data_IF_640345120679
#
_entry.id   IF_640345120679
#
_cell.length_a   1.000
_cell.length_b   1.000
_cell.length_c   1.000
_cell.angle_alpha   90.00
_cell.angle_beta   90.00
_cell.angle_gamma   90.00
#
_symmetry.space_group_name_H-M   'P 1'
#
loop_
_entity.id
_entity.type
_entity.pdbx_description
1 polymer ?
#
# COMPACT_ATOMS: atom_id res chain seq x y z
N UNK A 1 -7.01 31.57 56.53
CA UNK A 1 -6.19 31.08 55.06
C UNK A 1 -6.26 29.83 55.12
N UNK A 2 -7.66 28.86 54.48
CA UNK A 2 -7.38 27.68 54.13
C UNK A 2 -7.69 27.40 52.50
N UNK A 3 -8.30 28.76 52.13
CA UNK A 3 -9.05 27.92 50.50
C UNK A 3 -7.98 28.05 49.46
N UNK A 4 -6.61 28.04 49.72
CA UNK A 4 -5.64 28.19 48.49
C UNK A 4 -5.21 26.62 48.00
N UNK A 5 -4.97 25.86 48.96
CA UNK A 5 -4.36 24.65 48.67
C UNK A 5 -5.11 23.92 47.83
N UNK A 6 -6.88 23.51 48.00
CA UNK A 6 -7.68 22.63 47.23
C UNK A 6 -7.85 22.90 45.72
N UNK A 7 -7.80 24.21 45.48
CA UNK A 7 -7.58 24.66 44.03
C UNK A 7 -6.54 24.35 43.55
N UNK A 8 -5.37 24.16 43.63
CA UNK A 8 -4.50 24.18 42.92
C UNK A 8 -4.25 22.52 43.01
N UNK A 9 -4.46 21.28 43.78
CA UNK A 9 -4.45 19.73 43.32
C UNK A 9 -5.46 19.36 42.24
N UNK A 10 -6.79 20.41 42.19
CA UNK A 10 -7.61 19.92 40.76
C UNK A 10 -7.28 20.03 39.89
N UNK A 11 -6.39 21.54 39.62
CA UNK A 11 -6.07 21.89 38.04
C UNK A 11 -4.62 20.75 37.99
N UNK A 12 -4.05 20.39 38.71
CA UNK A 12 -3.10 19.28 38.04
C UNK A 12 -3.42 17.88 37.95
N UNK A 13 -4.90 17.23 38.73
CA UNK A 13 -5.47 16.44 38.58
C UNK A 13 -5.88 16.41 36.56
N UNK A 14 -6.70 17.16 36.69
CA UNK A 14 -7.30 17.65 35.33
C UNK A 14 -6.44 17.49 34.13
N UNK A 15 -4.95 18.67 34.40
CA UNK A 15 -4.09 18.20 33.58
C UNK A 15 -3.54 16.64 32.88
N UNK A 16 -3.29 16.15 33.87
CA UNK A 16 -2.84 14.28 34.03
C UNK A 16 -3.73 13.74 33.39
N UNK A 17 -5.08 13.55 33.31
CA UNK A 17 -6.61 13.55 33.12
C UNK A 17 -6.23 13.93 31.58
N UNK A 18 -6.00 14.50 31.11
CA UNK A 18 -6.54 15.20 29.92
C UNK A 18 -4.58 14.56 29.13
N UNK A 19 -3.93 14.46 29.68
CA UNK A 19 -2.39 13.75 28.83
C UNK A 19 -2.55 12.62 28.60
N UNK A 20 -3.60 11.92 29.86
CA UNK A 20 -3.41 10.27 29.49
C UNK A 20 -4.85 9.79 28.42
N UNK A 21 -5.80 10.92 28.86
CA UNK A 21 -7.05 10.44 27.64
C UNK A 21 -5.81 10.93 25.74
N UNK A 22 -5.20 12.26 25.71
CA UNK A 22 -4.38 12.05 24.65
C UNK A 22 -3.13 11.07 24.51
N UNK A 23 -2.56 10.49 25.07
CA UNK A 23 -1.54 9.27 24.85
C UNK A 23 -2.54 8.15 24.52
N UNK A 24 -3.91 7.83 25.37
CA UNK A 24 -4.75 6.29 25.17
C UNK A 24 -5.43 6.74 23.86
N UNK A 25 -5.91 8.04 23.44
CA UNK A 25 -6.15 8.59 21.79
C UNK A 25 -5.13 8.10 20.56
N UNK A 26 -3.96 8.45 20.48
CA UNK A 26 -2.98 8.31 19.83
C UNK A 26 -2.74 6.40 19.82
N UNK A 27 -3.04 5.72 21.29
CA UNK A 27 -2.63 4.26 21.11
C UNK A 27 -3.57 3.84 20.12
N UNK A 28 -4.71 4.29 20.53
CA UNK A 28 -6.06 3.45 19.67
C UNK A 28 -5.55 3.56 18.19
N UNK A 29 -5.25 4.54 18.04
CA UNK A 29 -5.26 5.28 16.46
C UNK A 29 -4.15 4.17 15.78
N UNK A 30 -2.58 3.80 16.50
CA UNK A 30 -1.82 3.15 15.98
C UNK A 30 -1.95 2.05 16.04
N UNK A 31 -2.59 1.29 16.68
CA UNK A 31 -3.81 -0.02 16.96
C UNK A 31 -4.21 -0.14 15.44
N UNK A 32 -5.71 0.65 15.95
CA UNK A 32 -6.63 0.49 14.59
C UNK A 32 -5.72 0.65 13.45
N UNK A 33 -4.84 1.44 13.14
CA UNK A 33 -4.08 1.62 11.77
C UNK A 33 -3.50 0.52 11.21
N UNK A 34 -2.59 -0.28 12.50
CA UNK A 34 -1.63 -1.49 12.49
C UNK A 34 -2.88 -2.98 12.00
N UNK A 35 -4.01 -2.97 12.84
CA UNK A 35 -4.96 -3.60 12.44
C UNK A 35 -5.55 -3.67 10.96
N UNK A 36 -5.31 -2.58 10.28
CA UNK A 36 -6.10 -2.75 9.17
C UNK A 36 -4.95 -2.89 8.28
N UNK A 37 -3.63 -2.54 8.54
CA UNK A 37 -2.78 -2.67 7.36
C UNK A 37 -2.45 -4.21 7.58
N UNK A 38 -2.00 -5.15 9.22
CA UNK A 38 -2.57 -6.21 8.85
C UNK A 38 -3.52 -7.36 8.45
N UNK A 39 -4.76 -6.56 7.98
CA UNK A 39 -5.85 -7.35 8.01
C UNK A 39 -5.66 -7.15 6.05
N UNK A 40 -5.63 -5.65 5.61
CA UNK A 40 -4.92 -5.79 4.27
C UNK A 40 -4.23 -6.65 3.02
N UNK A 41 -2.84 -6.58 3.98
CA UNK A 41 -2.34 -7.66 3.78
C UNK A 41 -2.12 -9.55 4.13
N UNK A 42 -3.27 -10.03 4.84
CA UNK A 42 -3.58 -10.98 4.58
C UNK A 42 -4.43 -11.23 3.64
N UNK A 43 -5.40 -10.42 3.28
CA UNK A 43 -6.43 -10.56 2.61
C UNK A 43 -5.81 -10.45 0.82
N UNK A 44 -4.57 -9.80 0.62
CA UNK A 44 -4.09 -9.76 -0.41
C UNK A 44 -3.09 -11.29 -0.70
N UNK A 45 -2.59 -12.08 0.73
CA UNK A 45 -2.09 -13.20 0.11
C UNK A 45 -3.01 -14.60 0.03
N UNK A 46 -4.36 -14.06 -0.13
CA UNK A 46 -5.94 -15.04 -0.11
C UNK A 46 -6.48 -14.75 -1.46
N UNK A 47 -5.83 -14.02 -2.24
CA UNK A 47 -6.63 -13.44 -3.62
C UNK A 47 -5.87 -14.13 -4.80
N UNK A 48 -6.24 -14.82 -5.28
CA UNK A 48 -5.68 -15.38 -6.69
C UNK A 48 -5.41 -14.79 -7.88
N UNK A 49 -4.79 -14.62 -8.52
CA UNK A 49 -4.65 -14.55 -10.11
C UNK A 49 -5.59 -14.90 -10.74
N UNK A 50 -6.31 -13.93 -12.01
CA UNK A 50 -7.45 -14.72 -12.84
C UNK A 50 -6.43 -15.36 -14.23
N UNK A 51 -6.83 -15.92 -15.20
CA UNK A 51 -6.46 -15.90 -16.78
C UNK A 51 -7.82 -15.50 -17.17
N UNK A 52 -7.35 -14.52 -18.07
CA UNK A 52 -8.18 -13.85 -19.16
C UNK A 52 -7.29 -13.84 -20.07
N UNK A 53 -8.57 -14.47 -21.48
CA UNK A 53 -7.61 -14.01 -22.59
C UNK A 53 -6.32 -14.85 -23.19
N UNK A 54 -5.48 -15.48 -22.14
CA UNK A 54 -4.20 -16.03 -22.63
C UNK A 54 -3.20 -15.42 -21.36
N UNK A 55 -4.34 -14.05 -21.05
CA UNK A 55 -3.31 -13.43 -19.81
C UNK A 55 -3.44 -14.04 -18.30
N UNK A 56 -2.33 -13.41 -17.73
CA UNK A 56 -2.34 -14.16 -16.08
C UNK A 56 -2.61 -12.49 -15.60
N UNK A 57 -3.68 -12.46 -15.08
CA UNK A 57 -4.06 -11.51 -14.29
C UNK A 57 -4.37 -11.34 -12.72
N UNK A 58 -3.20 -10.03 -12.13
CA UNK A 58 -2.90 -9.88 -10.83
C UNK A 58 -3.75 -8.26 -10.33
N UNK A 59 -5.14 -8.70 -10.14
CA UNK A 59 -6.35 -7.63 -9.68
C UNK A 59 -5.29 -6.88 -8.32
N UNK A 60 -6.14 -6.06 -7.86
CA UNK A 60 -6.08 -5.35 -6.50
C UNK A 60 -6.85 -6.14 -5.73
N UNK A 61 -5.98 -6.53 -4.55
CA UNK A 61 -6.92 -7.66 -3.53
C UNK A 61 -8.03 -6.92 -3.42
N UNK A 62 -9.57 -7.43 -3.15
CA UNK A 62 -10.70 -6.85 -2.18
C UNK A 62 -10.46 -5.51 -0.86
N UNK A 63 -9.93 -6.46 -0.14
CA UNK A 63 -9.44 -5.50 0.88
C UNK A 63 -9.48 -4.24 0.51
N UNK A 64 -8.19 -3.66 -0.83
CA UNK A 64 -7.92 -2.33 -0.69
C UNK A 64 -8.95 -1.91 -1.47
N UNK A 65 -9.51 -2.64 -2.52
CA UNK A 65 -10.63 -2.16 -2.68
C UNK A 65 -11.99 -1.50 -1.88
N UNK A 66 -12.49 -2.39 -1.01
CA UNK A 66 -13.11 -2.05 0.03
C UNK A 66 -12.35 -1.04 0.78
N UNK A 67 -11.96 -1.21 0.57
CA UNK A 67 -10.84 0.45 1.90
C UNK A 67 -10.81 1.32 0.76
N UNK A 68 -10.44 1.55 -0.17
CA UNK A 68 -10.90 2.67 -1.08
C UNK A 68 -12.00 3.08 -1.56
N UNK A 69 -12.98 2.49 -1.72
CA UNK A 69 -14.36 2.66 -1.91
C UNK A 69 -14.95 3.61 -0.19
N UNK A 70 -14.50 3.14 0.81
CA UNK A 70 -14.96 3.43 1.96
C UNK A 70 -14.20 4.54 2.14
N UNK A 71 -12.75 4.42 2.29
CA UNK A 71 -12.48 6.17 2.26
C UNK A 71 -12.93 7.09 1.30
N UNK A 72 -13.22 7.15 -0.13
CA UNK A 72 -14.10 7.84 -1.14
C UNK A 72 -14.89 8.04 -0.23
N UNK A 73 -16.16 7.63 0.19
CA UNK A 73 -17.40 8.16 0.88
C UNK A 73 -16.75 8.67 1.68
N UNK A 74 -16.64 8.46 2.83
CA UNK A 74 -15.90 9.06 3.91
C UNK A 74 -15.59 10.39 3.29
N UNK A 75 -14.64 10.48 2.84
CA UNK A 75 -14.41 11.74 2.34
C UNK A 75 -15.25 12.43 1.26
N UNK A 76 -16.38 12.19 0.53
CA UNK A 76 -16.87 12.65 0.08
C UNK A 76 -17.62 13.42 0.53
N UNK A 77 -17.95 12.55 1.89
CA UNK A 77 -19.33 12.86 3.07
C UNK A 77 -18.54 13.94 3.70
N UNK A 78 -17.52 13.89 4.05
CA UNK A 78 -17.41 15.40 5.07
C UNK A 78 -16.74 16.43 4.23
N UNK A 79 -16.86 16.50 2.75
CA UNK A 79 -16.32 17.18 2.31
C UNK A 79 -18.27 17.99 2.11
N UNK A 80 -19.04 17.66 1.80
CA UNK A 80 -19.90 17.96 1.29
C UNK A 80 -20.54 18.38 3.10
N UNK A 81 -20.61 17.62 3.95
CA UNK A 81 -21.25 18.13 5.42
C UNK A 81 -20.04 19.37 5.68
N UNK A 82 -18.70 19.30 5.63
CA UNK A 82 -18.16 20.63 5.71
C UNK A 82 -18.47 21.62 4.66
N UNK A 83 -18.96 21.57 3.77
CA UNK A 83 -19.85 23.00 2.48
C UNK A 83 -20.89 23.19 3.41
N UNK A 84 -21.60 22.45 3.58
CA UNK A 84 -22.93 22.98 4.21
C UNK A 84 -23.01 23.46 5.72
N UNK A 85 -22.36 22.70 6.40
CA UNK A 85 -21.99 23.17 7.79
C UNK A 85 -21.12 24.05 8.50
N UNK A 86 -19.62 24.55 7.59
CA UNK A 86 -19.12 25.58 8.37
C UNK A 86 -19.30 26.21 7.07
N UNK A 87 -19.67 28.05 7.53
CA UNK A 87 -20.02 28.86 6.97
C UNK A 87 -19.17 30.04 7.63
N UNK A 88 -18.12 29.94 8.22
CA UNK A 88 -17.39 30.51 8.98
C UNK A 88 -16.09 31.07 7.75
N UNK A 89 -16.51 32.23 7.33
CA UNK A 89 -14.86 32.79 6.18
C UNK A 89 -13.64 32.23 7.13
N UNK A 90 -13.34 31.86 8.14
CA UNK A 90 -12.00 31.51 8.27
C UNK A 90 -12.09 29.73 8.16
N UNK A 91 -12.89 28.89 8.25
CA UNK A 91 -12.76 27.90 7.44
C UNK A 91 -13.18 27.30 5.99
N UNK A 92 -12.93 28.03 5.06
CA UNK A 92 -13.37 28.14 3.63
C UNK A 92 -12.54 27.25 2.93
N UNK A 93 -11.16 26.68 4.24
CA UNK A 93 -10.41 25.56 3.10
C UNK A 93 -10.81 24.52 3.74
N UNK A 94 -11.07 24.28 4.43
CA UNK A 94 -11.73 22.75 4.93
C UNK A 94 -11.95 21.58 4.16
N UNK A 95 -13.49 21.93 3.39
CA UNK A 95 -13.55 21.54 2.26
C UNK A 95 -13.03 20.89 0.99
N UNK A 96 -11.97 21.58 0.60
CA UNK A 96 -10.87 21.92 -0.23
C UNK A 96 -9.85 20.55 0.34
N UNK A 97 -9.25 20.46 1.41
CA UNK A 97 -8.66 19.82 2.47
C UNK A 97 -9.25 18.41 2.09
N UNK A 98 -10.27 17.81 2.10
CA UNK A 98 -11.28 16.64 2.10
C UNK A 98 -11.61 16.19 1.06
N UNK A 99 -11.48 17.41 -0.03
CA UNK A 99 -11.54 17.02 -1.59
C UNK A 99 -10.14 16.79 -2.06
N UNK A 100 -8.99 17.21 -1.32
CA UNK A 100 -7.52 16.89 -1.70
C UNK A 100 -7.23 15.31 -1.63
N UNK A 101 -7.88 14.67 -0.18
CA UNK A 101 -7.46 13.59 0.51
C UNK A 101 -8.24 12.82 -0.74
N UNK A 102 -9.55 12.67 -1.18
CA UNK A 102 -10.48 11.82 -1.92
C UNK A 102 -9.23 11.69 -3.12
N UNK A 103 -9.36 13.04 -3.88
CA UNK A 103 -7.82 12.77 -5.02
C UNK A 103 -7.07 12.16 -4.67
N UNK A 104 -6.15 12.20 -3.73
CA UNK A 104 -4.72 11.82 -3.06
C UNK A 104 -5.38 10.00 -3.37
N UNK A 105 -6.53 9.68 -2.89
CA UNK A 105 -6.67 8.33 -2.15
C UNK A 105 -7.36 7.49 -3.69
N UNK A 106 -7.83 8.50 -4.43
CA UNK A 106 -7.87 7.89 -6.13
C UNK A 106 -6.34 7.59 -6.82
N UNK A 107 -5.79 8.42 -6.55
CA UNK A 107 -4.58 8.25 -7.25
C UNK A 107 -3.79 6.87 -7.16
N UNK A 108 -3.35 6.65 -5.77
CA UNK A 108 -2.86 5.75 -4.82
C UNK A 108 -3.81 4.29 -4.99
N UNK A 109 -4.35 4.81 -5.54
CA UNK A 109 -5.27 3.11 -6.06
C UNK A 109 -4.41 2.14 -7.00
N UNK A 110 -4.28 1.19 -6.89
CA UNK A 110 -3.33 0.44 -7.10
C UNK A 110 -3.59 0.14 -8.66
N UNK A 111 -2.90 -0.18 -9.84
CA UNK A 111 -3.29 -0.89 -11.15
C UNK A 111 -3.55 -2.35 -11.32
N UNK A 112 -4.73 -2.56 -11.79
CA UNK A 112 -4.37 -3.92 -12.05
C UNK A 112 -3.47 -4.50 -13.05
N UNK A 113 -2.23 -5.28 -12.85
CA UNK A 113 -1.16 -6.21 -13.61
C UNK A 113 -1.86 -7.13 -14.30
N UNK A 114 -0.89 -7.58 -15.73
CA UNK A 114 -0.86 -8.63 -16.30
C UNK A 114 0.01 -9.82 -17.10
N UNK A 115 0.46 -10.64 -16.84
CA UNK A 115 1.34 -11.13 -17.35
C UNK A 115 0.99 -11.91 -18.92
N UNK A 116 1.29 -11.43 -19.79
CA UNK A 116 1.03 -12.25 -21.11
C UNK A 116 1.95 -12.28 -21.91
N UNK A 117 2.14 -13.39 -23.43
CA UNK A 117 2.76 -13.71 -24.13
C UNK A 117 4.35 -12.72 -24.62
N UNK A 118 3.80 -11.78 -24.78
CA UNK A 118 4.73 -10.29 -25.27
C UNK A 118 5.40 -9.81 -23.98
N UNK A 119 4.61 -9.78 -23.40
CA UNK A 119 5.18 -8.77 -22.10
C UNK A 119 4.25 -8.66 -20.96
N UNK A 120 4.68 -7.53 -20.37
CA UNK A 120 3.64 -7.20 -18.87
C UNK A 120 2.83 -5.91 -19.06
N UNK A 121 1.67 -5.50 -18.57
CA UNK A 121 0.84 -4.87 -18.16
C UNK A 121 0.59 -4.36 -17.66
N UNK A 122 0.13 -3.44 -17.32
CA UNK A 122 -0.21 -2.68 -16.08
C UNK A 122 -1.49 -1.18 -16.57
N UNK A 123 -2.73 -1.58 -15.62
CA UNK A 123 -3.81 -0.61 -16.48
C UNK A 123 -4.63 -0.08 -15.25
N UNK A 124 -4.19 1.15 -14.91
CA UNK A 124 -4.49 2.15 -14.03
C UNK A 124 -5.92 2.23 -14.10
N UNK A 125 -6.89 2.50 -13.10
CA UNK A 125 -8.43 2.98 -13.22
C UNK A 125 -8.59 4.16 -13.27
N UNK A 126 -7.46 5.03 -13.74
CA UNK A 126 -7.60 6.39 -14.83
C UNK A 126 -7.39 6.00 -16.27
N UNK A 127 -7.29 4.64 -16.73
CA UNK A 127 -7.34 4.51 -18.21
C UNK A 127 -5.80 4.79 -19.04
N UNK A 128 -4.70 4.82 -17.85
CA UNK A 128 -3.31 4.51 -18.14
C UNK A 128 -2.95 3.55 -18.70
N UNK A 129 -2.66 3.26 -19.64
CA UNK A 129 -2.00 2.04 -19.74
C UNK A 129 -0.32 1.82 -20.05
N UNK A 130 -0.30 1.14 -18.94
CA UNK A 130 1.81 0.71 -19.53
C UNK A 130 1.98 -0.94 -20.14
N UNK A 131 3.07 -0.73 -20.98
CA UNK A 131 3.35 -2.11 -21.36
C UNK A 131 5.04 -1.93 -21.46
N UNK A 132 5.61 -3.59 -20.96
CA UNK A 132 6.79 -3.49 -21.00
C UNK A 132 7.12 -4.76 -22.32
N UNK A 133 7.43 -4.81 -23.10
CA UNK A 133 8.03 -6.70 -23.55
C UNK A 133 9.02 -7.25 -23.10
N UNK A 134 9.08 -8.27 -23.16
CA UNK A 134 9.99 -8.90 -22.20
C UNK A 134 11.75 -8.69 -22.57
N UNK A 135 11.83 -8.43 -24.02
CA UNK A 135 12.97 -8.10 -24.52
C UNK A 135 13.24 -6.74 -24.10
N UNK A 136 12.45 -6.02 -23.49
CA UNK A 136 12.95 -4.55 -22.85
C UNK A 136 13.16 -4.75 -21.76
N UNK A 137 13.13 -5.83 -20.87
CA UNK A 137 13.10 -5.52 -19.66
C UNK A 137 14.47 -5.90 -18.87
N UNK A 138 15.22 -4.92 -18.57
CA UNK A 138 16.25 -4.69 -18.29
C UNK A 138 16.99 -4.87 -16.54
N UNK A 139 15.85 -4.49 -15.55
CA UNK A 139 16.17 -5.12 -14.68
C UNK A 139 15.11 -5.69 -13.56
N UNK A 140 15.44 -6.44 -12.25
CA UNK A 140 14.36 -6.59 -11.65
C UNK A 140 14.52 -6.30 -10.05
N UNK A 141 13.71 -5.70 -9.30
CA UNK A 141 14.62 -5.10 -8.10
C UNK A 141 13.11 -5.71 -7.00
N UNK A 142 13.33 -6.21 -6.09
CA UNK A 142 12.32 -6.38 -4.43
C UNK A 142 12.63 -5.81 -3.90
N UNK A 143 11.54 -5.24 -3.23
CA UNK A 143 12.26 -4.37 -1.92
C UNK A 143 11.17 -5.46 -0.35
N UNK A 144 12.16 -6.09 0.39
CA UNK A 144 11.59 -6.83 1.23
C UNK A 144 10.70 -6.03 2.46
N UNK A 145 10.56 -5.18 2.36
CA UNK A 145 9.92 -4.33 3.21
C UNK A 145 8.58 -3.79 3.09
N UNK A 146 8.58 -3.90 2.04
CA UNK A 146 6.98 -3.51 1.53
C UNK A 146 6.58 -4.74 0.39
N UNK A 147 6.87 -5.59 0.29
CA UNK A 147 7.03 -6.43 -0.96
C UNK A 147 6.70 -6.17 -2.39
N UNK A 148 7.55 -5.11 -2.01
CA UNK A 148 7.52 -4.23 -3.53
C UNK A 148 7.96 -4.63 -4.62
N UNK A 149 7.38 -5.35 -6.16
CA UNK A 149 8.37 -5.91 -6.89
C UNK A 149 8.40 -5.23 -8.05
N UNK A 150 9.27 -4.80 -8.88
CA UNK A 150 9.38 -4.09 -9.70
C UNK A 150 10.29 -4.25 -10.94
N UNK A 151 9.43 -4.37 -12.02
CA UNK A 151 10.35 -4.69 -13.52
C UNK A 151 10.87 -3.04 -14.03
N UNK A 152 11.65 -2.84 -14.26
CA UNK A 152 12.22 -1.77 -15.17
C UNK A 152 12.63 -2.21 -17.04
N UNK A 153 12.65 -1.34 -17.57
CA UNK A 153 12.96 -1.35 -18.71
C UNK A 153 13.71 -0.93 -19.26
N UNK A 154 14.47 -0.79 -20.47
CA UNK A 154 15.49 -0.13 -21.04
C UNK A 154 14.68 1.70 -21.15
N UNK A 155 13.78 1.84 -21.94
CA UNK A 155 13.08 2.90 -21.90
C UNK A 155 12.70 3.83 -21.15
N UNK A 156 13.11 3.27 -19.75
CA UNK A 156 12.84 3.59 -18.42
C UNK A 156 11.63 3.88 -17.79
N UNK A 157 10.79 2.89 -18.73
CA UNK A 157 9.04 2.60 -17.81
C UNK A 157 9.55 1.41 -16.65
N UNK A 158 8.57 1.72 -15.50
CA UNK A 158 8.70 1.06 -14.50
C UNK A 158 7.28 0.15 -14.79
N UNK A 159 7.04 -0.99 -14.28
CA UNK A 159 6.07 -1.12 -13.86
C UNK A 159 6.01 -2.02 -12.61
N UNK A 160 5.21 -2.03 -11.14
CA UNK A 160 5.47 -2.05 -9.82
C UNK A 160 4.38 -2.70 -9.58
N UNK A 161 4.41 -4.01 -9.07
CA UNK A 161 3.38 -4.97 -8.28
C UNK A 161 3.70 -4.43 -6.72
N UNK A 162 2.80 -3.70 -5.90
CA UNK A 162 2.43 -3.37 -4.67
C UNK A 162 1.48 -5.06 -4.27
N UNK A 163 2.44 -4.93 -2.78
CA UNK A 163 2.17 -5.88 -2.01
C UNK A 163 0.62 -6.15 -1.43
N UNK A 164 -0.19 -5.40 -2.07
CA UNK A 164 -1.67 -5.34 -1.86
C UNK A 164 -2.31 -5.65 -3.39
N UNK A 165 -1.71 -6.10 -4.30
CA UNK A 165 -2.28 -6.56 -5.77
C UNK A 165 -2.36 -8.68 -5.63
N UNK A 166 -3.09 -9.30 -5.89
CA UNK A 166 -3.14 -10.76 -5.86
C UNK A 166 -1.86 -11.45 -6.05
N UNK A 167 -1.53 -12.41 -5.09
CA UNK A 167 -0.41 -13.54 -5.50
C UNK A 167 0.90 -12.92 -5.82
N UNK A 168 1.91 -12.13 -4.97
CA UNK A 168 3.07 -11.22 -4.98
C UNK A 168 4.24 -12.55 -5.45
N UNK A 169 3.88 -13.42 -4.74
CA UNK A 169 4.87 -15.05 -4.94
C UNK A 169 5.09 -15.35 -6.50
N UNK A 170 3.41 -15.29 -6.94
CA UNK A 170 3.06 -15.71 -8.45
C UNK A 170 3.72 -14.82 -9.60
N UNK A 171 3.62 -13.60 -9.09
CA UNK A 171 3.78 -12.84 -10.12
C UNK A 171 5.62 -12.90 -10.26
N UNK A 172 6.34 -12.62 -9.05
CA UNK A 172 7.82 -12.63 -8.78
C UNK A 172 8.00 -13.55 -9.53
N UNK A 173 7.80 -15.00 -9.49
CA UNK A 173 8.28 -16.27 -9.93
C UNK A 173 7.90 -16.33 -11.59
N UNK A 174 7.18 -15.55 -11.93
CA UNK A 174 6.61 -16.11 -13.81
C UNK A 174 7.33 -14.87 -14.06
N UNK A 175 7.46 -13.98 -13.92
CA UNK A 175 8.77 -12.32 -14.54
C UNK A 175 10.26 -13.33 -14.33
N UNK A 176 10.48 -13.39 -13.12
CA UNK A 176 12.12 -14.50 -13.29
C UNK A 176 11.95 -15.75 -13.85
N UNK A 177 11.03 -16.23 -13.71
CA UNK A 177 11.28 -17.81 -14.87
C UNK A 177 11.15 -17.15 -16.47
N UNK A 178 10.30 -15.62 -17.24
CA UNK A 178 10.63 -15.95 -18.67
C UNK A 178 12.09 -14.96 -18.33
N UNK A 179 12.11 -13.98 -17.63
CA UNK A 179 14.04 -12.96 -17.79
C UNK A 179 14.28 -13.46 -17.42
N UNK A 180 14.91 -14.53 -16.63
CA UNK A 180 15.94 -15.61 -16.11
C UNK A 180 17.12 -13.98 -15.72
N UNK A 181 16.59 -13.04 -15.57
CA UNK A 181 17.61 -11.68 -15.41
C UNK A 181 17.63 -12.09 -13.51
N UNK A 182 19.23 -11.55 -12.89
CA UNK A 182 19.27 -11.39 -11.57
C UNK A 182 18.50 -10.56 -10.81
N UNK A 183 17.79 -10.71 -9.71
CA UNK A 183 17.06 -9.81 -8.70
C UNK A 183 17.69 -8.96 -7.92
N UNK A 184 17.58 -7.55 -7.58
CA UNK A 184 18.23 -6.79 -6.84
C UNK A 184 17.44 -6.80 -5.54
N UNK A 185 17.46 -7.11 -5.01
CA UNK A 185 16.57 -7.37 -3.43
C UNK A 185 17.41 -6.42 -2.42
N UNK A 186 16.06 -5.41 -1.85
CA UNK A 186 16.75 -4.65 -0.98
C UNK A 186 15.92 -4.62 0.20
N UNK A 187 17.08 -5.16 0.97
CA UNK A 187 16.26 -5.43 2.75
C UNK A 187 16.23 -4.47 3.78
N UNK A 188 15.00 -3.52 4.35
CA UNK A 188 15.10 -2.91 5.08
C UNK A 188 16.05 -2.92 6.19
N UNK A 189 17.54 -2.76 6.15
CA UNK A 189 18.28 -2.46 7.69
C UNK A 189 18.02 -1.28 8.96
N UNK A 190 18.76 -1.78 10.06
CA UNK A 190 18.09 -0.59 11.30
C UNK A 190 18.64 0.95 10.90
N UNK A 191 19.77 1.26 9.82
CA UNK A 191 20.53 1.89 9.38
C UNK A 191 20.66 2.77 8.18
N UNK A 192 20.58 1.30 7.22
CA UNK A 192 20.54 1.52 5.85
C UNK A 192 20.29 0.34 4.94
N UNK A 193 19.21 0.76 4.28
CA UNK A 193 18.99 -0.78 3.22
C UNK A 193 19.71 -1.45 2.66
N UNK A 194 20.20 -2.87 2.88
CA UNK A 194 21.18 -3.40 2.50
C UNK A 194 20.43 -4.09 1.04
N UNK A 195 21.31 -4.15 -0.34
CA UNK A 195 21.25 -4.37 -1.51
C UNK A 195 22.04 -5.23 -1.98
N UNK A 196 21.54 -6.55 -2.34
CA UNK A 196 22.33 -7.75 -2.82
C UNK A 196 21.46 -8.17 -4.48
N UNK A 197 21.93 -8.91 -5.14
CA UNK A 197 21.57 -9.59 -6.29
C UNK A 197 21.78 -11.23 -5.90
N UNK A 198 20.20 -11.68 -5.92
CA UNK A 198 20.03 -12.77 -6.15
C UNK A 198 20.07 -13.09 -7.36
N UNK A 199 20.58 -14.79 -8.05
CA UNK A 199 21.14 -15.11 -9.20
C UNK A 199 19.68 -16.13 -9.13
N UNK A 200 19.26 -16.00 -10.70
CA UNK A 200 17.75 -16.64 -11.08
C UNK A 200 18.14 -18.23 -10.51
N UNK A 201 18.97 -18.69 -10.22
CA UNK A 201 19.36 -20.34 -9.74
C UNK A 201 19.10 -20.53 -8.23
N UNK A 202 18.80 -19.47 -7.22
CA UNK A 202 18.92 -19.50 -6.22
C UNK A 202 17.43 -19.40 -5.76
N UNK A 203 16.47 -18.34 -6.87
CA UNK A 203 14.98 -18.31 -6.49
C UNK A 203 13.99 -19.33 -6.87
N UNK A 204 14.50 -20.63 -7.66
CA UNK A 204 13.66 -21.22 -7.79
C UNK A 204 14.16 -22.34 -7.01
N UNK A 205 15.01 -22.61 -5.83
CA UNK A 205 14.46 -23.57 -5.27
C UNK A 205 13.99 -23.12 -3.82
N UNK A 206 14.21 -21.50 -3.53
CA UNK A 206 13.27 -20.86 -1.71
C UNK A 206 11.65 -21.07 -3.03
N UNK A 207 10.99 -21.05 -4.18
CA UNK A 207 10.23 -21.45 -4.14
C UNK A 207 9.37 -22.76 -4.75
N UNK A 208 9.87 -23.66 -4.26
CA UNK A 208 9.42 -24.78 -4.50
C UNK A 208 9.25 -25.59 -2.34
N UNK A 209 10.22 -24.96 -2.16
CA UNK A 209 10.26 -25.30 -0.19
C UNK A 209 9.26 -24.20 0.07
N UNK A 210 8.27 -23.77 -0.50
CA UNK A 210 7.55 -22.54 0.44
C UNK A 210 6.31 -23.00 -0.03
N UNK A 211 6.01 -24.04 -1.23
CA UNK A 211 4.67 -24.84 -1.48
C UNK A 211 4.49 -26.03 -0.80
N UNK A 212 5.12 -26.43 -0.22
CA UNK A 212 5.29 -27.56 0.24
C UNK A 212 4.78 -27.75 1.86
N UNK A 213 4.91 -26.54 2.50
CA UNK A 213 4.91 -25.97 4.01
C UNK A 213 3.71 -25.23 4.12
N UNK A 214 2.37 -25.40 3.77
CA UNK A 214 1.07 -25.47 4.38
C UNK A 214 0.07 -26.71 3.72
#
# INVERSE_FOLDING_TARGET
MENGYLRVSSHAQTATILRVMGALRHLVVVVVVGFVLHWLWKSSLNERASVEDGHTVFPPSRAIRILTIFLGVAFASLFLWSWFALRKPDEWWVPYLFLGFLALALCVYPPVLSIGVDGIGSHSWLGREKKIRWEDVTSLRYNTGNEQFTVCANSGRKITHAGFNAEPGLFRHEIHKRTRLPMKVTRPGTWKAEIFEVPYEEVETEGEATHVAF
#
